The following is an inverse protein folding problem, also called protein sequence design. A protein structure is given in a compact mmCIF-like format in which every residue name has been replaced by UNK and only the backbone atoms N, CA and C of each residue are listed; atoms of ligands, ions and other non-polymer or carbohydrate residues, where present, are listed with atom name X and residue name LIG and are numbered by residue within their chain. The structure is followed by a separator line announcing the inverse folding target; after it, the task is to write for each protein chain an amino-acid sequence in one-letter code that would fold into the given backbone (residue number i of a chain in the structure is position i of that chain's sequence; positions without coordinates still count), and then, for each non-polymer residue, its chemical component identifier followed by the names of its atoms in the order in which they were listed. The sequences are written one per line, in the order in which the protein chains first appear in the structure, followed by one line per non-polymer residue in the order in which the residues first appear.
data_IF_822195531439
#
_entry.id   IF_822195531439
#
_cell.length_a   1.000
_cell.length_b   1.000
_cell.length_c   1.000
_cell.angle_alpha   90.00
_cell.angle_beta   90.00
_cell.angle_gamma   90.00
#
_symmetry.space_group_name_H-M   'P 1'
#
loop_
_entity.id
_entity.type
_entity.pdbx_description
1 polymer ?
#
# COMPACT_ATOMS: atom_id res chain seq x y z
N UNK A 1 -44.32 60.98 -34.35
CA UNK A 1 -44.52 60.08 -33.16
C UNK A 1 -43.86 58.65 -33.40
N UNK A 2 -42.66 58.66 -32.81
CA UNK A 2 -41.43 57.42 -32.52
C UNK A 2 -42.64 55.94 -31.89
N UNK A 3 -42.27 55.24 -32.21
CA UNK A 3 -43.06 54.05 -31.38
C UNK A 3 -42.08 53.47 -29.95
N UNK A 4 -42.48 53.99 -29.08
CA UNK A 4 -41.63 53.67 -27.67
C UNK A 4 -42.36 52.17 -27.09
N UNK A 5 -41.76 51.00 -28.15
CA UNK A 5 -42.25 49.43 -27.69
C UNK A 5 -41.18 48.48 -27.43
N UNK A 6 -39.55 49.14 -26.73
CA UNK A 6 -38.47 48.30 -26.55
C UNK A 6 -38.24 48.22 -24.98
N UNK A 7 -38.71 47.38 -24.53
CA UNK A 7 -38.65 46.98 -22.67
C UNK A 7 -37.00 45.96 -22.91
N UNK A 8 -36.33 47.01 -22.17
CA UNK A 8 -35.07 46.13 -22.04
C UNK A 8 -35.01 44.82 -20.32
N UNK A 9 -34.85 44.29 -20.49
CA UNK A 9 -34.72 42.96 -19.23
C UNK A 9 -33.76 43.13 -19.16
N UNK A 10 -33.11 42.99 -17.86
CA UNK A 10 -31.90 42.74 -17.26
C UNK A 10 -32.08 41.93 -16.51
N UNK A 11 -31.88 40.16 -17.00
CA UNK A 11 -31.82 38.99 -15.55
C UNK A 11 -30.57 39.13 -15.20
N UNK A 12 -30.49 38.83 -14.11
CA UNK A 12 -29.01 38.81 -13.16
C UNK A 12 -28.88 37.23 -13.62
N UNK A 13 -27.68 36.96 -13.76
CA UNK A 13 -26.76 35.28 -14.33
C UNK A 13 -25.86 35.51 -12.84
N UNK A 14 -26.20 34.39 -12.84
CA UNK A 14 -24.79 34.16 -11.23
C UNK A 14 -24.33 32.80 -11.50
N UNK A 15 -22.82 32.83 -11.50
CA UNK A 15 -22.06 31.79 -10.89
C UNK A 15 -22.32 30.54 -10.13
N UNK A 16 -22.07 29.34 -10.06
CA UNK A 16 -22.62 28.05 -8.91
C UNK A 16 -21.67 27.45 -9.13
N UNK A 17 -20.84 26.94 -8.66
CA UNK A 17 -19.48 26.01 -8.88
C UNK A 17 -19.92 25.20 -7.46
N UNK A 18 -19.84 23.99 -7.49
CA UNK A 18 -19.86 23.21 -6.51
C UNK A 18 -18.25 22.32 -6.31
N UNK A 19 -17.22 22.67 -5.55
CA UNK A 19 -16.10 21.32 -5.88
C UNK A 19 -16.14 20.21 -4.71
N UNK A 20 -15.69 18.94 -5.21
CA UNK A 20 -15.50 17.99 -4.03
C UNK A 20 -14.37 17.54 -4.62
N UNK A 21 -13.78 16.73 -3.19
CA UNK A 21 -12.45 16.29 -3.59
C UNK A 21 -12.22 14.40 -2.70
N UNK A 22 -12.47 14.04 -3.46
CA UNK A 22 -12.34 12.19 -2.88
C UNK A 22 -11.45 11.77 -2.96
N UNK A 23 -10.79 10.65 -2.26
CA UNK A 23 -9.77 9.79 -2.63
C UNK A 23 -9.80 8.26 -2.44
N UNK A 24 -9.00 7.35 -2.81
CA UNK A 24 -8.69 6.00 -2.33
C UNK A 24 -7.44 5.71 -2.47
N UNK A 25 -6.98 4.56 -1.92
CA UNK A 25 -5.97 4.15 -2.43
C UNK A 25 -5.85 2.69 -3.08
N UNK A 26 -4.82 2.70 -4.15
CA UNK A 26 -4.80 1.30 -4.74
C UNK A 26 -4.23 -0.22 -3.58
N UNK A 27 -3.67 0.24 -2.87
CA UNK A 27 -3.43 -0.84 -1.72
C UNK A 27 -3.82 -0.89 -0.41
N UNK A 28 -5.18 -0.94 -0.11
CA UNK A 28 -5.50 -0.61 1.16
C UNK A 28 -4.83 -1.18 2.27
N UNK A 29 -4.64 -2.62 1.90
CA UNK A 29 -3.60 -3.60 3.00
C UNK A 29 -2.67 -4.23 2.37
N UNK A 30 -1.36 -3.46 3.01
CA UNK A 30 0.06 -3.86 2.43
C UNK A 30 0.82 -4.83 3.43
N UNK A 31 1.15 -6.24 3.05
CA UNK A 31 1.46 -7.63 3.39
C UNK A 31 2.87 -7.89 3.34
N UNK A 32 3.70 -7.89 3.99
CA UNK A 32 5.21 -8.29 3.63
C UNK A 32 5.96 -8.94 4.87
N UNK A 33 6.88 -9.84 4.37
CA UNK A 33 7.64 -10.46 5.52
C UNK A 33 9.61 -10.26 5.44
N UNK A 34 9.80 -9.73 6.59
CA UNK A 34 11.41 -9.18 6.22
C UNK A 34 12.30 -10.91 6.00
N UNK A 35 12.22 -11.98 6.30
CA UNK A 35 12.32 -13.03 6.32
C UNK A 35 13.26 -13.69 4.79
N UNK A 36 12.49 -12.85 3.41
CA UNK A 36 12.49 -12.78 1.75
C UNK A 36 14.35 -12.39 1.56
N UNK A 37 14.94 -12.00 2.40
CA UNK A 37 16.09 -11.36 1.87
C UNK A 37 17.62 -11.95 2.11
N UNK A 38 17.41 -13.73 2.04
CA UNK A 38 18.71 -14.81 2.01
C UNK A 38 18.86 -15.14 0.70
N UNK A 39 18.18 -14.61 -0.57
CA UNK A 39 18.38 -14.54 -1.54
C UNK A 39 18.73 -13.74 -2.83
N UNK A 40 19.46 -13.78 -3.86
CA UNK A 40 20.02 -13.03 -4.35
C UNK A 40 19.30 -12.20 -5.64
N UNK A 41 18.18 -12.00 -5.67
CA UNK A 41 16.98 -11.62 -6.57
C UNK A 41 16.81 -10.22 -6.86
N UNK A 42 16.67 -9.79 -7.76
CA UNK A 42 16.46 -8.15 -7.98
C UNK A 42 16.04 -7.53 -7.53
N UNK A 43 14.74 -7.96 -6.49
CA UNK A 43 13.80 -6.98 -6.29
C UNK A 43 14.09 -5.08 -5.56
N UNK A 44 13.25 -4.45 -6.07
CA UNK A 44 13.26 -3.13 -5.70
C UNK A 44 12.97 -2.92 -4.05
N UNK A 45 14.09 -2.42 -3.35
CA UNK A 45 13.77 -1.98 -1.72
C UNK A 45 12.82 -1.58 -1.48
N UNK A 46 11.87 -0.80 -2.33
CA UNK A 46 10.92 -0.21 -2.15
C UNK A 46 9.71 -0.37 -2.75
N UNK A 47 8.54 -0.87 -1.93
CA UNK A 47 6.65 -0.96 -2.33
C UNK A 47 6.63 0.05 -3.02
N UNK A 48 5.83 -0.03 -4.28
CA UNK A 48 5.09 0.99 -4.71
C UNK A 48 3.25 1.06 -3.91
N UNK A 49 3.15 1.96 -3.82
CA UNK A 49 2.21 2.64 -3.08
C UNK A 49 1.00 3.68 -3.85
N UNK A 50 0.24 3.98 -4.34
CA UNK A 50 -1.14 4.89 -5.07
C UNK A 50 -1.65 5.49 -4.34
N UNK A 51 -2.15 6.27 -4.12
CA UNK A 51 -3.11 7.06 -3.52
C UNK A 51 -3.35 8.07 -4.44
N UNK A 52 -4.35 7.38 -4.96
CA UNK A 52 -5.39 8.32 -5.93
C UNK A 52 -6.36 9.44 -5.12
N UNK A 53 -6.69 10.47 -5.93
CA UNK A 53 -7.70 11.74 -5.48
C UNK A 53 -8.23 11.87 -6.97
N UNK A 54 -9.50 12.43 -6.89
CA UNK A 54 -10.32 12.69 -7.90
C UNK A 54 -11.37 14.22 -7.30
N UNK A 55 -10.68 15.32 -7.99
CA UNK A 55 -10.97 16.31 -7.61
C UNK A 55 -12.23 16.86 -8.91
N UNK A 56 -13.62 17.04 -8.15
CA UNK A 56 -15.31 16.82 -9.34
C UNK A 56 -15.51 18.57 -9.12
N UNK A 57 -15.97 18.98 -9.98
CA UNK A 57 -16.87 19.85 -9.99
C UNK A 57 -18.50 19.87 -10.75
N UNK A 58 -18.98 19.98 -9.16
CA UNK A 58 -20.44 19.13 -9.32
C UNK A 58 -21.39 20.53 -10.18
N UNK A 59 -21.10 21.51 -9.98
CA UNK A 59 -21.53 22.90 -10.73
C UNK A 59 -21.90 23.10 -11.91
N UNK A 60 -23.14 23.60 -12.48
CA UNK A 60 -23.00 23.85 -14.00
C UNK A 60 -22.05 25.20 -14.05
N UNK A 61 -21.44 26.04 -13.54
CA UNK A 61 -20.04 26.70 -13.64
C UNK A 61 -18.68 26.44 -13.57
N UNK A 62 -18.14 26.93 -14.81
CA UNK A 62 -16.47 26.07 -14.73
C UNK A 62 -15.92 26.96 -14.22
N UNK A 63 -14.47 26.62 -13.53
CA UNK A 63 -13.86 27.50 -12.49
C UNK A 63 -12.80 28.03 -13.41
N UNK A 64 -12.18 29.11 -13.40
CA UNK A 64 -10.75 29.65 -14.54
C UNK A 64 -9.60 28.95 -13.92
N UNK A 65 -9.41 28.77 -11.93
CA UNK A 65 -8.32 28.32 -11.23
C UNK A 65 -8.30 28.06 -10.14
N UNK A 66 -8.10 26.41 -10.09
CA UNK A 66 -7.78 25.65 -8.34
C UNK A 66 -6.57 25.62 -7.93
N UNK A 67 -6.68 25.63 -6.51
CA UNK A 67 -5.39 25.20 -5.93
C UNK A 67 -5.93 24.17 -5.49
N UNK A 68 -4.57 22.61 -5.92
CA UNK A 68 -4.66 21.39 -5.06
C UNK A 68 -3.47 21.46 -4.44
N UNK A 69 -3.92 20.94 -3.09
CA UNK A 69 -2.70 20.16 -2.39
C UNK A 69 -2.37 18.87 -2.13
N UNK A 70 -1.72 18.54 -1.84
CA UNK A 70 -1.63 17.09 -0.84
C UNK A 70 -0.12 17.29 0.07
N UNK A 71 -0.77 16.83 1.66
CA UNK A 71 0.24 16.41 2.65
C UNK A 71 0.63 14.94 2.97
N UNK A 72 1.75 14.71 2.62
CA UNK A 72 2.09 13.44 2.40
C UNK A 72 3.51 13.43 3.17
N UNK A 73 3.01 12.11 4.33
CA UNK A 73 4.34 11.95 5.22
C UNK A 73 5.26 11.01 4.28
N UNK A 74 6.64 11.24 4.82
CA UNK A 74 7.85 10.80 4.12
C UNK A 74 9.56 10.40 5.19
N UNK A 75 8.89 11.11 5.82
CA UNK A 75 10.06 10.93 6.78
C UNK A 75 9.67 10.68 8.13
N UNK A 76 9.96 10.38 9.27
CA UNK A 76 9.77 10.61 10.65
C UNK A 76 11.24 10.67 11.45
N UNK A 77 11.21 11.31 12.79
CA UNK A 77 12.17 11.10 13.75
C UNK A 77 11.84 10.94 15.11
N UNK A 78 12.55 9.85 15.87
CA UNK A 78 12.61 9.40 17.37
C UNK A 78 12.79 10.43 17.80
N UNK A 79 12.07 10.61 19.57
CA UNK A 79 12.59 11.96 20.09
C UNK A 79 13.45 11.41 20.85
N UNK A 80 14.46 10.13 20.52
CA UNK A 80 16.01 10.03 20.86
C UNK A 80 16.87 9.88 20.05
N UNK A 81 16.26 9.84 19.01
CA UNK A 81 17.23 9.89 17.73
C UNK A 81 17.81 11.39 17.40
N UNK A 82 19.11 11.42 17.02
CA UNK A 82 19.18 12.83 16.12
C UNK A 82 19.24 12.51 14.94
N UNK A 83 18.43 11.76 13.52
CA UNK A 83 18.50 11.47 12.21
C UNK A 83 17.78 11.16 12.09
N UNK A 84 17.05 11.60 10.54
CA UNK A 84 15.52 12.19 10.16
C UNK A 84 15.11 10.60 9.12
N UNK A 85 14.28 9.53 9.59
CA UNK A 85 14.38 8.37 8.87
C UNK A 85 13.55 8.70 7.92
N UNK A 86 13.86 8.75 6.24
CA UNK A 86 13.00 8.85 5.12
C UNK A 86 12.37 7.23 4.95
N UNK A 87 11.31 7.22 4.84
CA UNK A 87 10.65 6.10 4.54
C UNK A 87 10.31 5.77 3.70
N UNK A 88 9.86 7.19 2.93
CA UNK A 88 9.13 7.23 1.55
C UNK A 88 9.55 8.51 0.89
N UNK A 89 9.76 7.94 -0.75
CA UNK A 89 9.99 9.00 -1.92
C UNK A 89 8.25 8.82 -2.80
N UNK A 90 7.89 10.68 -3.23
CA UNK A 90 7.10 10.60 -3.89
C UNK A 90 7.62 10.84 -5.53
N UNK A 91 6.46 10.19 -6.53
CA UNK A 91 7.06 10.73 -7.87
C UNK A 91 6.07 11.94 -7.96
N UNK A 92 6.89 12.53 -8.92
CA UNK A 92 6.11 14.13 -9.46
C UNK A 92 4.76 14.03 -9.84
N UNK A 93 3.59 14.31 -9.51
CA UNK A 93 2.37 13.77 -10.02
C UNK A 93 1.87 14.74 -10.79
N UNK A 94 0.59 14.91 -11.67
CA UNK A 94 0.09 15.38 -12.55
C UNK A 94 -1.41 15.12 -12.71
N UNK A 95 -1.95 16.34 -12.63
CA UNK A 95 -3.48 16.57 -12.77
C UNK A 95 -4.11 16.21 -14.25
N UNK A 96 -4.38 15.30 -14.19
CA UNK A 96 -5.11 14.83 -15.95
C UNK A 96 -6.52 15.44 -15.88
N UNK A 97 -7.12 15.60 -16.89
CA UNK A 97 -8.67 16.44 -17.53
C UNK A 97 -8.50 16.05 -18.37
N UNK A 98 -9.38 14.67 -18.70
CA UNK A 98 -9.64 14.26 -20.12
C UNK A 98 -8.50 14.38 -20.53
N UNK A 99 -8.14 14.73 -21.44
CA UNK A 99 -7.11 15.19 -22.41
C UNK A 99 -6.09 16.01 -22.36
N UNK A 100 -5.68 16.42 -20.91
CA UNK A 100 -5.07 17.24 -20.94
C UNK A 100 -4.47 17.04 -19.53
N UNK A 101 -2.85 17.38 -19.29
CA UNK A 101 -2.27 17.01 -18.07
C UNK A 101 -1.71 18.44 -17.69
N UNK A 102 -1.81 18.71 -16.47
CA UNK A 102 -0.97 19.58 -15.00
C UNK A 102 0.10 19.37 -14.35
N UNK A 103 0.91 20.09 -14.41
CA UNK A 103 2.05 19.36 -13.55
C UNK A 103 1.95 19.86 -12.33
N UNK A 104 2.60 19.15 -11.27
CA UNK A 104 2.23 19.84 -9.95
C UNK A 104 3.43 19.55 -9.27
N UNK A 105 4.16 20.51 -8.23
CA UNK A 105 5.49 21.10 -7.70
C UNK A 105 5.27 19.97 -6.06
N UNK A 106 6.67 19.36 -6.14
CA UNK A 106 7.08 18.98 -4.89
C UNK A 106 7.67 19.91 -4.11
N UNK A 107 7.45 20.01 -2.73
CA UNK A 107 8.17 20.45 -1.72
C UNK A 107 8.92 19.48 -0.34
N UNK A 108 9.49 19.09 -0.08
CA UNK A 108 10.38 17.97 0.42
C UNK A 108 10.48 19.41 1.85
N UNK A 109 10.24 20.24 2.28
CA UNK A 109 10.19 21.23 3.53
C UNK A 109 12.16 21.46 3.73
N UNK A 110 12.03 21.06 5.01
CA UNK A 110 13.72 21.14 5.72
C UNK A 110 14.28 19.68 5.06
N UNK A 111 13.79 18.87 4.51
CA UNK A 111 14.20 18.19 4.40
C UNK A 111 15.34 18.17 2.59
N UNK A 112 16.59 17.88 2.67
CA UNK A 112 16.94 17.36 1.16
C UNK A 112 16.36 16.51 0.53
N UNK A 113 15.98 16.51 -0.83
CA UNK A 113 15.36 15.93 -2.02
C UNK A 113 15.72 14.96 -1.82
N UNK A 114 15.35 13.61 -1.84
CA UNK A 114 16.16 12.51 -2.47
C UNK A 114 16.56 12.97 -4.15
N UNK A 115 18.16 12.49 -4.24
CA UNK A 115 18.53 12.76 -5.16
C UNK A 115 18.39 11.79 -6.40
N UNK A 116 18.41 12.35 -6.97
CA UNK A 116 18.11 11.93 -8.55
C UNK A 116 18.90 11.45 -8.86
N UNK A 117 19.71 10.28 -9.41
CA UNK A 117 20.62 9.38 -9.88
C UNK A 117 20.33 9.47 -11.16
N UNK A 118 20.62 10.16 -11.56
CA UNK A 118 20.95 10.80 -13.03
C UNK A 118 22.49 11.18 -13.87
N UNK A 119 22.97 10.13 -14.03
CA UNK A 119 24.43 9.87 -14.58
C UNK A 119 24.09 10.11 -15.58
N UNK A 120 24.05 11.36 -16.05
CA UNK A 120 23.70 11.58 -17.72
C UNK A 120 24.85 12.54 -18.12
N UNK A 121 26.07 12.03 -18.46
CA UNK A 121 26.82 12.31 -19.53
C UNK A 121 26.76 13.85 -20.24
N UNK A 122 27.11 15.17 -19.82
CA UNK A 122 27.57 16.51 -21.04
C UNK A 122 28.69 16.73 -20.42
N UNK A 123 30.02 16.89 -21.04
CA UNK A 123 31.06 17.63 -21.30
C UNK A 123 30.72 19.21 -21.81
N UNK A 124 30.96 19.95 -21.46
CA UNK A 124 32.08 21.26 -22.19
C UNK A 124 32.60 21.83 -21.31
N UNK A 125 33.55 22.84 -21.38
CA UNK A 125 34.54 23.31 -21.07
C UNK A 125 34.11 25.11 -21.58
N UNK A 126 34.35 25.92 -20.23
CA UNK A 126 35.30 27.13 -20.75
C UNK A 126 34.61 28.16 -19.89
N UNK A 127 35.98 28.48 -19.35
CA UNK A 127 36.26 30.07 -18.88
C UNK A 127 36.14 30.91 -17.51
N UNK A 128 36.46 31.70 -17.20
CA UNK A 128 36.72 32.88 -15.59
C UNK A 128 35.83 33.87 -16.07
N UNK A 129 34.94 34.58 -14.65
CA UNK A 129 34.74 35.76 -14.86
C UNK A 129 35.09 36.10 -13.55
N UNK A 130 34.76 37.78 -13.43
CA UNK A 130 35.17 38.11 -12.42
C UNK A 130 34.10 38.99 -12.00
N UNK A 131 33.30 39.36 -10.79
CA UNK A 131 32.75 39.79 -10.05
C UNK A 131 32.47 41.39 -10.06
N UNK A 132 31.45 41.96 -10.52
CA UNK A 132 31.10 43.67 -10.73
C UNK A 132 29.99 43.86 -10.23
N UNK A 133 29.89 45.04 -8.98
CA UNK A 133 28.41 45.93 -8.53
C UNK A 133 28.33 46.65 -9.84
N UNK A 134 26.77 46.79 -9.36
CA UNK A 134 26.03 47.73 -9.34
C UNK A 134 24.86 47.43 -9.37
N UNK A 135 24.03 49.02 -8.77
CA UNK A 135 22.25 49.18 -9.28
C UNK A 135 21.09 47.89 -8.01
N UNK A 136 21.03 48.68 -7.16
CA UNK A 136 19.65 47.49 -6.69
C UNK A 136 17.92 48.57 -7.65
N UNK A 137 17.16 47.48 -7.25
CA UNK A 137 15.62 47.94 -7.64
C UNK A 137 15.03 47.09 -6.24
N UNK A 138 14.45 47.81 -5.47
CA UNK A 138 13.83 47.91 -4.47
C UNK A 138 12.93 46.47 -4.24
N UNK A 139 13.15 45.39 -3.91
CA UNK A 139 12.14 44.34 -3.76
C UNK A 139 12.17 43.95 -2.18
N UNK A 140 11.86 44.60 -1.51
CA UNK A 140 11.85 44.96 0.40
C UNK A 140 10.64 45.01 0.81
N UNK A 141 9.58 44.32 0.13
CA UNK A 141 8.20 44.40 0.52
C UNK A 141 7.20 42.74 0.74
N UNK A 142 8.22 41.67 0.36
CA UNK A 142 7.82 40.50 0.17
C UNK A 142 8.02 39.63 1.13
N UNK A 143 8.41 40.43 2.65
CA UNK A 143 9.00 39.82 3.48
C UNK A 143 8.23 40.51 5.39
N UNK A 144 7.47 40.58 4.96
CA UNK A 144 6.50 41.03 6.19
C UNK A 144 4.95 40.56 6.49
N UNK A 145 5.01 39.29 6.99
CA UNK A 145 3.74 38.93 8.04
C UNK A 145 2.22 38.77 7.21
N UNK A 146 2.00 37.01 6.89
CA UNK A 146 0.77 36.41 7.71
C UNK A 146 1.11 35.14 8.18
N UNK A 147 0.78 35.25 9.35
CA UNK A 147 0.95 34.14 10.17
C UNK A 147 -0.22 32.86 10.12
N UNK A 148 -0.26 32.11 9.23
CA UNK A 148 -1.49 31.04 9.11
C UNK A 148 -1.29 30.50 9.78
N UNK A 149 -2.07 30.23 11.39
CA UNK A 149 -2.41 29.19 11.98
C UNK A 149 -3.61 28.36 11.80
N UNK A 150 -3.33 27.21 12.68
CA UNK A 150 -3.57 26.03 11.46
C UNK A 150 -4.84 25.63 10.88
N UNK A 151 -5.20 26.05 9.81
CA UNK A 151 -6.31 25.16 8.97
C UNK A 151 -6.25 23.52 8.40
N UNK A 152 -5.64 22.94 9.03
CA UNK A 152 -5.18 21.91 8.44
C UNK A 152 -5.33 20.52 9.61
N UNK A 153 -6.93 21.33 10.67
CA UNK A 153 -6.71 20.32 11.89
C UNK A 153 -8.45 19.22 10.77
N UNK A 154 -7.88 18.42 10.27
CA UNK A 154 -9.11 17.44 10.05
C UNK A 154 -9.49 16.35 11.29
N UNK A 155 -10.48 16.45 11.95
CA UNK A 155 -10.52 16.02 13.31
C UNK A 155 -10.94 14.49 12.73
N UNK A 156 -9.92 13.34 12.94
CA UNK A 156 -9.86 12.49 12.34
C UNK A 156 -10.24 11.38 13.43
N UNK A 157 -11.67 10.77 13.65
CA UNK A 157 -12.70 10.57 14.39
C UNK A 157 -12.12 8.81 14.15
N UNK A 158 -11.26 8.49 13.04
CA UNK A 158 -11.14 7.28 12.48
C UNK A 158 -9.99 6.73 13.48
N UNK A 159 -9.06 7.60 13.74
CA UNK A 159 -7.83 7.15 14.37
C UNK A 159 -7.88 6.50 15.92
N UNK A 160 -9.20 7.36 16.55
CA UNK A 160 -9.29 6.20 17.95
C UNK A 160 -9.78 4.96 17.73
N UNK A 161 -10.68 4.64 16.71
CA UNK A 161 -11.26 3.68 16.83
C UNK A 161 -10.09 2.07 16.69
N UNK A 162 -9.08 2.33 15.80
CA UNK A 162 -7.78 1.48 15.88
C UNK A 162 -6.51 1.84 17.53
N UNK A 163 -6.69 2.19 18.06
CA UNK A 163 -5.55 2.50 19.89
C UNK A 163 -5.56 1.32 20.02
N UNK A 164 -4.89 0.78 19.48
CA UNK A 164 -4.45 -0.73 19.75
C UNK A 164 -2.96 -0.11 20.21
N UNK A 165 -2.53 -1.23 21.18
CA UNK A 165 -1.36 -0.74 22.24
C UNK A 165 -0.17 -1.09 20.99
N UNK A 166 -0.27 -1.32 19.99
CA UNK A 166 0.73 -1.40 18.88
C UNK A 166 0.78 -1.32 17.55
N UNK A 167 -0.30 0.20 17.50
CA UNK A 167 -0.91 0.98 15.77
C UNK A 167 0.05 1.69 15.57
N UNK A 168 0.54 2.37 14.85
CA UNK A 168 1.66 3.77 14.57
C UNK A 168 1.36 4.87 13.68
N UNK A 169 0.57 5.39 13.65
CA UNK A 169 0.23 6.61 12.87
C UNK A 169 1.02 7.70 12.43
N UNK A 170 1.23 7.51 11.06
CA UNK A 170 2.00 8.50 9.97
C UNK A 170 1.34 9.15 9.37
N UNK A 171 1.18 10.76 10.39
CA UNK A 171 -0.25 11.55 9.73
C UNK A 171 1.02 13.25 9.53
N UNK A 172 0.26 13.92 8.65
CA UNK A 172 0.81 15.16 8.71
C UNK A 172 0.04 16.28 9.58
N UNK A 173 -0.83 15.37 10.67
CA UNK A 173 -1.36 16.53 11.77
C UNK A 173 -0.45 17.02 12.83
N UNK A 174 0.59 16.16 12.97
CA UNK A 174 1.63 16.47 14.19
C UNK A 174 0.86 15.74 15.19
N UNK A 175 1.90 14.63 15.79
CA UNK A 175 1.95 14.65 17.16
C UNK A 175 2.97 14.18 18.22
N UNK A 176 2.45 14.61 19.61
CA UNK A 176 3.80 14.82 20.55
C UNK A 176 4.31 13.60 21.23
N UNK A 177 4.51 11.67 20.09
CA UNK A 177 5.44 11.09 20.33
C UNK A 177 6.45 10.87 19.19
N UNK A 178 5.65 10.89 17.92
CA UNK A 178 6.93 11.21 16.69
C UNK A 178 6.35 12.06 16.23
N UNK A 179 7.64 12.80 15.77
CA UNK A 179 7.42 13.94 14.79
C UNK A 179 7.81 13.27 13.22
N UNK A 180 6.60 13.77 12.31
CA UNK A 180 6.23 13.53 11.22
C UNK A 180 6.82 14.43 10.28
N UNK A 181 7.73 13.96 9.18
CA UNK A 181 8.18 15.12 8.17
C UNK A 181 7.23 14.78 6.82
N UNK A 182 6.55 15.74 6.28
CA UNK A 182 5.39 15.63 4.91
C UNK A 182 6.14 16.43 3.50
N UNK A 183 5.96 15.64 2.55
CA UNK A 183 6.17 16.28 1.59
C UNK A 183 4.70 17.39 1.03
N UNK A 184 4.91 18.53 0.89
CA UNK A 184 3.81 19.40 0.34
C UNK A 184 4.13 19.45 -1.26
N UNK A 185 2.82 18.85 -1.94
CA UNK A 185 2.80 19.04 -3.78
C UNK A 185 1.50 19.51 -3.47
N UNK A 186 2.15 20.48 -4.75
CA UNK A 186 1.09 21.76 -5.39
C UNK A 186 0.72 21.68 -6.64
N UNK A 187 -0.37 21.73 -6.82
CA UNK A 187 -0.85 22.07 -8.26
C UNK A 187 -1.89 23.02 -8.45
N UNK A 188 -0.98 24.15 -9.49
CA UNK A 188 -1.63 25.53 -9.54
C UNK A 188 -2.31 25.40 -10.17
N UNK A 189 -3.05 26.43 -10.61
CA UNK A 189 -3.65 27.34 -11.79
C UNK A 189 -4.88 25.33 -12.71
N UNK A 190 -4.91 24.96 -11.87
CA UNK A 190 -5.78 23.93 -12.13
C UNK A 190 -7.10 24.59 -12.82
N UNK A 191 -7.46 24.26 -14.11
CA UNK A 191 -9.23 24.77 -14.75
C UNK A 191 -10.10 23.34 -14.10
N UNK A 192 -11.04 23.76 -13.61
CA UNK A 192 -11.87 22.64 -13.39
C UNK A 192 -13.60 23.14 -14.43
N UNK A 193 -13.84 22.71 -15.50
CA UNK A 193 -15.42 22.67 -16.56
C UNK A 193 -16.20 22.62 -15.51
N UNK A 194 -17.23 22.54 -15.97
CA UNK A 194 -18.63 22.21 -16.18
C UNK A 194 -18.66 20.66 -15.99
N UNK A 195 -19.59 20.23 -14.39
CA UNK A 195 -19.75 18.45 -14.59
C UNK A 195 -18.37 17.29 -14.99
N UNK A 196 -16.69 18.38 -14.86
CA UNK A 196 -15.68 17.48 -15.17
C UNK A 196 -14.98 17.22 -14.25
N UNK A 197 -14.50 15.94 -13.87
CA UNK A 197 -13.43 14.81 -12.89
C UNK A 197 -11.80 15.48 -13.44
N UNK A 198 -10.76 15.68 -12.32
CA UNK A 198 -9.82 16.12 -12.11
C UNK A 198 -9.47 14.77 -11.17
N UNK A 199 -8.21 13.87 -12.11
CA UNK A 199 -7.69 12.34 -11.60
C UNK A 199 -6.05 12.94 -11.46
N UNK A 200 -5.61 12.43 -10.28
CA UNK A 200 -4.54 12.71 -9.52
C UNK A 200 -3.66 11.22 -8.82
N UNK A 201 -2.60 10.94 -9.48
CA UNK A 201 -2.39 9.27 -8.72
C UNK A 201 -1.21 9.92 -8.09
N UNK A 202 -1.24 10.04 -6.67
CA UNK A 202 0.56 10.25 -5.73
C UNK A 202 0.86 8.90 -5.59
N UNK A 203 2.17 8.73 -6.43
CA UNK A 203 3.03 7.22 -6.27
C UNK A 203 3.98 7.55 -5.14
N UNK A 204 3.69 6.64 -4.17
CA UNK A 204 5.12 6.67 -3.12
C UNK A 204 6.11 5.19 -3.31
N UNK A 205 7.11 5.43 -3.18
CA UNK A 205 7.89 4.20 -3.01
C UNK A 205 8.51 4.27 -1.39
N UNK A 206 7.83 3.28 -0.89
CA UNK A 206 8.26 3.06 0.33
C UNK A 206 9.27 2.20 0.83
N UNK A 207 10.49 2.77 1.43
CA UNK A 207 11.54 1.27 1.71
C UNK A 207 11.52 0.69 2.55
N UNK A 208 11.27 -0.67 2.44
CA UNK A 208 11.21 -2.00 3.23
C UNK A 208 12.01 -1.96 4.73
N UNK A 209 13.47 -1.60 4.13
CA UNK A 209 14.68 -1.50 5.23
C UNK A 209 13.97 -0.55 6.64
N UNK A 210 13.79 0.86 5.87
CA UNK A 210 13.56 1.66 6.82
C UNK A 210 12.21 1.48 7.65
N UNK A 211 11.08 0.75 7.14
CA UNK A 211 10.00 0.48 7.16
C UNK A 211 9.80 -0.68 8.25
N UNK A 212 10.88 -1.67 8.36
CA UNK A 212 11.33 -2.59 9.11
C UNK A 212 12.00 -2.39 10.65
N UNK A 213 12.46 -1.08 10.49
CA UNK A 213 12.75 -0.61 11.83
C UNK A 213 11.81 -0.05 12.52
N UNK A 214 10.69 0.83 12.14
CA UNK A 214 9.25 0.88 12.84
C UNK A 214 8.47 -0.22 13.71
N UNK A 215 8.24 -1.57 12.59
CA UNK A 215 7.18 -2.16 12.95
C UNK A 215 8.44 -3.27 14.07
N UNK A 216 9.35 -2.72 14.54
CA UNK A 216 9.76 -3.32 15.81
C UNK A 216 9.18 -3.22 16.91
N UNK A 217 8.45 -1.68 17.12
CA UNK A 217 7.87 -0.83 18.03
C UNK A 217 5.87 -1.19 18.27
N UNK A 218 5.93 -1.41 16.50
CA UNK A 218 4.22 -1.50 16.10
C UNK A 218 4.32 -2.61 15.36
N UNK A 219 2.90 -3.32 15.62
CA UNK A 219 2.71 -4.32 14.77
C UNK A 219 1.41 -4.04 13.18
N UNK A 220 1.29 -2.76 13.14
CA UNK A 220 0.69 -2.00 12.26
C UNK A 220 1.02 -0.76 12.36
N UNK A 221 1.65 -0.45 10.76
CA UNK A 221 1.31 1.20 10.56
C UNK A 221 0.09 1.50 9.45
N UNK A 222 -0.45 2.67 10.22
CA UNK A 222 -1.20 3.69 8.86
C UNK A 222 -1.04 4.19 8.44
N UNK A 223 -0.41 4.92 7.23
CA UNK A 223 0.20 5.82 6.46
C UNK A 223 -1.19 6.65 6.12
N UNK A 224 -1.00 7.87 6.53
CA UNK A 224 -2.13 8.68 6.09
C UNK A 224 -1.90 10.09 5.22
N UNK A 225 -1.98 10.05 3.82
CA UNK A 225 -2.19 11.41 3.27
C UNK A 225 -3.22 12.16 3.16
N UNK A 226 -3.51 13.32 3.10
CA UNK A 226 -4.36 14.68 3.23
C UNK A 226 -4.22 15.57 1.64
N UNK A 227 -5.53 15.11 1.11
CA UNK A 227 -5.96 16.19 -0.44
C UNK A 227 -6.60 17.33 0.50
N UNK A 228 -6.09 18.25 -0.10
CA UNK A 228 -6.94 19.89 -0.24
C UNK A 228 -7.27 20.31 -1.54
N UNK A 229 -8.53 20.98 -1.67
CA UNK A 229 -8.76 21.99 -3.01
C UNK A 229 -9.22 23.03 -2.34
N UNK A 230 -8.50 24.25 -2.91
CA UNK A 230 -9.02 25.39 -3.02
C UNK A 230 -9.51 26.17 -4.30
N UNK A 231 -10.70 27.21 -4.31
CA UNK A 231 -11.06 27.82 -5.67
C UNK A 231 -10.74 29.27 -5.44
N UNK A 232 -9.41 29.30 -6.21
CA UNK A 232 -8.98 30.61 -6.04
C UNK A 232 -9.61 31.90 -6.37
N UNK A 233 -10.59 31.92 -7.22
CA UNK A 233 -11.62 32.92 -7.56
C UNK A 233 -12.81 32.92 -6.92
N UNK A 234 -12.94 32.21 -5.55
CA UNK A 234 -14.17 31.91 -5.31
C UNK A 234 -15.44 33.26 -4.75
N UNK A 235 -14.95 34.23 -5.13
CA UNK A 235 -15.83 35.52 -4.94
C UNK A 235 -16.80 35.78 -6.44
N UNK A 236 -16.11 35.43 -7.34
CA UNK A 236 -16.49 34.97 -8.53
C UNK A 236 -18.04 34.32 -8.89
N UNK A 237 -18.14 33.10 -7.83
CA UNK A 237 -18.75 32.05 -7.73
C UNK A 237 -19.94 32.27 -5.99
N UNK A 238 -19.54 33.13 -5.51
CA UNK A 238 -20.71 33.36 -4.71
C UNK A 238 -20.31 32.02 -3.62
N UNK A 239 -19.31 31.95 -3.90
CA UNK A 239 -19.49 30.65 -2.57
C UNK A 239 -19.35 30.39 -0.75
N UNK A 240 -19.93 30.23 -0.60
CA UNK A 240 -19.64 30.21 1.21
C UNK A 240 -18.17 30.13 1.37
N UNK A 241 -17.99 30.47 2.74
CA UNK A 241 -16.81 30.57 3.37
C UNK A 241 -16.11 28.70 3.62
N UNK A 242 -17.40 28.03 4.06
CA UNK A 242 -17.30 26.87 4.38
C UNK A 242 -17.09 25.59 3.35
N UNK A 243 -17.55 26.26 1.92
CA UNK A 243 -17.62 25.29 1.21
C UNK A 243 -16.66 25.79 -0.10
N UNK A 244 -15.50 26.99 0.54
CA UNK A 244 -14.84 27.27 -0.48
C UNK A 244 -13.32 26.49 -0.54
N UNK A 245 -13.17 24.85 0.63
CA UNK A 245 -12.14 24.37 0.81
C UNK A 245 -12.77 23.05 0.76
N UNK A 246 -11.94 22.29 0.50
CA UNK A 246 -12.48 20.37 0.94
C UNK A 246 -11.36 19.64 0.75
N UNK A 247 -11.36 18.79 1.78
CA UNK A 247 -10.26 17.78 1.75
C UNK A 247 -11.01 16.35 1.91
N UNK A 248 -9.82 15.54 1.26
CA UNK A 248 -10.24 13.77 1.36
C UNK A 248 -8.83 13.39 1.70
N UNK A 249 -9.07 12.15 3.00
CA UNK A 249 -8.26 11.81 3.67
C UNK A 249 -7.79 10.33 2.82
N UNK A 250 -6.62 9.70 2.62
CA UNK A 250 -6.40 8.43 1.95
C UNK A 250 -5.41 7.71 2.66
N UNK A 251 -6.00 6.64 3.68
CA UNK A 251 -4.95 5.73 4.67
C UNK A 251 -4.39 4.38 3.79
N UNK A 252 -3.24 4.01 3.71
CA UNK A 252 -3.10 2.58 3.56
C UNK A 252 -2.53 1.97 4.54
N UNK A 253 -2.74 0.63 5.05
CA UNK A 253 -2.73 -0.04 6.22
C UNK A 253 -1.54 -0.87 5.82
N UNK A 254 -0.49 -1.28 6.59
CA UNK A 254 0.66 -1.77 6.91
C UNK A 254 1.35 -2.49 7.99
N UNK A 255 1.49 -3.71 7.62
CA UNK A 255 1.91 -4.86 8.78
C UNK A 255 2.92 -5.83 8.41
N UNK A 256 3.61 -6.07 8.80
CA UNK A 256 4.75 -7.34 8.91
C UNK A 256 4.44 -8.86 9.24
N UNK A 257 4.03 -9.41 8.30
CA UNK A 257 3.85 -11.16 8.70
C UNK A 257 5.31 -11.55 9.33
N UNK A 258 4.85 -11.34 10.70
CA UNK A 258 5.96 -12.12 11.57
C UNK A 258 5.70 -13.47 11.55
N UNK A 259 6.36 -14.54 10.56
CA UNK A 259 6.43 -15.51 10.43
C UNK A 259 7.32 -16.11 11.49
N UNK A 260 6.35 -16.04 12.93
CA UNK A 260 6.80 -16.61 14.29
C UNK A 260 6.59 -18.20 13.33
N UNK A 261 8.20 -18.86 13.28
CA UNK A 261 8.41 -20.06 12.87
C UNK A 261 8.07 -21.35 13.94
N UNK A 262 6.89 -22.01 13.47
CA UNK A 262 6.09 -23.33 14.77
C UNK A 262 7.32 -23.07 15.59
N UNK A 263 8.03 -22.96 16.92
CA UNK A 263 9.39 -23.15 17.36
C UNK A 263 9.50 -24.57 17.49
N UNK A 264 10.48 -25.20 16.77
CA UNK A 264 10.86 -26.78 16.33
C UNK A 264 10.35 -27.45 17.28
N UNK A 265 10.55 -27.25 19.08
CA UNK A 265 10.49 -28.57 19.52
C UNK A 265 8.84 -28.66 19.64
N UNK A 266 7.92 -28.11 19.34
CA UNK A 266 6.63 -28.41 18.78
C UNK A 266 6.02 -29.52 18.18
N UNK A 267 7.04 -29.57 17.31
CA UNK A 267 6.83 -30.70 16.00
C UNK A 267 7.25 -32.15 17.13
N UNK A 268 8.22 -32.35 16.92
CA UNK A 268 8.41 -33.99 17.92
C UNK A 268 7.71 -33.83 19.35
N UNK A 269 7.03 -32.78 20.10
CA UNK A 269 6.05 -32.95 21.20
C UNK A 269 4.49 -33.68 20.37
N UNK A 270 4.30 -32.41 19.29
CA UNK A 270 2.73 -33.30 18.23
C UNK A 270 2.79 -34.39 18.19
N UNK A 271 4.41 -34.57 17.34
CA UNK A 271 3.87 -36.24 16.91
C UNK A 271 4.21 -37.31 18.46
N UNK A 272 4.99 -36.89 19.44
CA UNK A 272 4.49 -38.04 20.91
C UNK A 272 3.64 -37.84 21.14
N UNK A 273 2.83 -36.75 21.43
CA UNK A 273 1.25 -36.96 22.05
C UNK A 273 0.06 -37.02 20.99
N UNK A 274 0.76 -37.27 19.62
CA UNK A 274 -0.05 -38.18 18.52
C UNK A 274 0.05 -39.17 18.90
N UNK A 275 1.21 -40.02 19.45
CA UNK A 275 1.58 -41.49 19.40
C UNK A 275 0.95 -42.07 20.43
N UNK A 276 0.90 -41.07 21.76
CA UNK A 276 0.19 -41.62 22.92
C UNK A 276 -1.00 -41.72 22.64
N UNK A 277 -1.83 -40.40 22.26
CA UNK A 277 -3.17 -40.84 21.67
C UNK A 277 -3.72 -42.01 20.61
N UNK A 278 -2.93 -42.68 20.02
CA UNK A 278 -3.03 -43.49 19.38
C UNK A 278 -2.26 -45.17 19.99
N UNK A 279 -2.01 -44.79 20.89
CA UNK A 279 -1.46 -46.17 21.78
C UNK A 279 -2.80 -46.55 22.96
N UNK A 280 -3.33 -45.34 23.37
CA UNK A 280 -4.58 -45.31 24.20
C UNK A 280 -5.53 -45.87 23.51
N UNK A 281 -5.78 -45.36 22.01
CA UNK A 281 -7.08 -45.83 21.29
C UNK A 281 -6.73 -46.83 20.76
N UNK A 282 -5.77 -47.57 20.39
CA UNK A 282 -5.56 -49.32 20.30
C UNK A 282 -6.07 -49.70 21.60
N UNK A 283 -5.12 -49.28 22.87
CA UNK A 283 -5.86 -50.09 23.58
C UNK A 283 -7.56 -49.80 24.07
N UNK A 284 -8.12 -48.79 23.87
CA UNK A 284 -9.40 -48.93 24.56
C UNK A 284 -10.03 -49.60 23.90
N UNK A 285 -9.90 -49.80 21.98
CA UNK A 285 -10.39 -50.35 21.05
C UNK A 285 -10.13 -52.21 21.28
N UNK A 286 -8.92 -52.02 21.51
CA UNK A 286 -9.04 -53.51 22.57
C UNK A 286 -9.25 -53.99 23.57
N UNK A 287 -9.36 -53.07 24.52
CA UNK A 287 -10.44 -53.43 25.71
C UNK A 287 -12.08 -53.73 25.40
N UNK A 288 -12.44 -52.73 24.75
CA UNK A 288 -14.35 -52.61 24.08
C UNK A 288 -14.15 -53.87 22.74
N UNK A 289 -13.19 -54.78 22.76
CA UNK A 289 -13.41 -56.02 22.28
C UNK A 289 -13.47 -56.07 20.56
N UNK A 290 -13.02 -54.79 19.66
CA UNK A 290 -13.14 -54.83 18.53
C UNK A 290 -11.94 -55.38 17.68
N UNK A 291 -10.71 -56.27 18.21
CA UNK A 291 -9.97 -56.89 17.97
C UNK A 291 -10.27 -58.50 18.16
N UNK A 292 -11.28 -59.04 18.78
CA UNK A 292 -11.88 -59.71 19.49
C UNK A 292 -12.56 -60.57 18.46
N UNK A 293 -13.05 -60.41 17.01
CA UNK A 293 -13.21 -60.65 16.04
C UNK A 293 -12.38 -62.45 15.96
N UNK A 294 -13.02 -63.18 15.57
CA UNK A 294 -12.77 -65.16 15.18
C UNK A 294 -12.15 -64.59 14.55
N UNK A 295 -10.74 -64.22 13.49
CA UNK A 295 -10.24 -64.05 12.02
C UNK A 295 -9.45 -64.45 11.70
N UNK A 296 -8.31 -65.02 13.17
CA UNK A 296 -7.41 -65.98 13.06
C UNK A 296 -7.96 -67.10 12.90
N UNK A 297 -8.96 -67.90 13.32
CA UNK A 297 -8.87 -69.31 13.72
C UNK A 297 -10.00 -69.53 12.09
N UNK A 298 -10.28 -68.64 11.64
CA UNK A 298 -11.17 -68.93 9.88
C UNK A 298 -9.72 -68.54 9.07
N UNK A 299 -8.58 -67.84 9.00
CA UNK A 299 -7.31 -67.72 7.91
C UNK A 299 -7.22 -68.96 8.23
N UNK A 300 -6.39 -69.40 9.41
CA UNK A 300 -6.25 -70.63 9.67
C UNK A 300 -6.72 -72.34 9.20
N UNK A 301 -8.28 -72.52 9.73
CA UNK A 301 -8.60 -72.86 9.00
C UNK A 301 -8.59 -73.08 7.28
N UNK A 302 -8.52 -71.41 6.86
CA UNK A 302 -8.80 -71.76 5.28
C UNK A 302 -6.87 -71.91 4.59
N UNK A 303 -6.17 -71.76 5.67
CA UNK A 303 -4.74 -72.35 5.27
C UNK A 303 -5.03 -74.19 5.28
N UNK A 304 -5.58 -74.90 5.97
CA UNK A 304 -5.36 -75.94 6.41
C UNK A 304 -6.31 -76.81 5.21
N UNK A 305 -7.11 -75.95 4.67
CA UNK A 305 -8.22 -76.51 3.56
C UNK A 305 -7.23 -75.80 2.13
N UNK A 306 -6.19 -74.79 2.45
CA UNK A 306 -5.55 -74.79 0.56
C UNK A 306 -4.24 -75.90 0.96
N UNK A 307 -3.81 -76.05 1.76
CA UNK A 307 -2.42 -77.27 2.14
C UNK A 307 -3.38 -78.46 1.39
N UNK A 308 -4.34 -78.97 2.15
CA UNK A 308 -5.03 -80.29 1.49
C UNK A 308 -5.17 -80.20 0.14
N UNK A 309 -5.75 -78.90 -0.88
CA UNK A 309 -6.01 -79.17 -2.35
C UNK A 309 -4.56 -79.26 -2.77
N UNK A 310 -3.43 -78.71 -2.22
CA UNK A 310 -2.16 -78.50 -3.18
C UNK A 310 -2.14 -80.09 -2.95
N UNK A 311 -1.80 -80.82 -1.76
CA UNK A 311 -1.73 -82.35 -1.67
C UNK A 311 -2.03 -83.37 -2.88
N UNK A 312 -3.64 -82.79 -3.15
CA UNK A 312 -4.37 -83.36 -4.35
C UNK A 312 -3.89 -83.44 -5.76
N UNK A 313 -2.99 -82.47 -6.12
CA UNK A 313 -2.53 -82.15 -7.53
C UNK A 313 -1.52 -82.62 -8.21
N UNK A 314 -0.58 -83.72 -7.25
CA UNK A 314 0.65 -83.99 -7.47
C UNK A 314 0.64 -85.51 -7.81
N UNK A 315 -0.60 -86.27 -7.75
CA UNK A 315 -0.91 -87.30 -8.23
C UNK A 315 -1.29 -87.42 -9.82
N UNK A 316 -0.63 -86.98 -10.37
CA UNK A 316 -0.28 -87.55 -12.01
C UNK A 316 0.64 -87.31 -12.62
N UNK A 317 1.01 -88.46 -13.33
CA UNK A 317 2.89 -88.72 -13.86
C UNK A 317 3.15 -87.43 -14.58
N UNK A 318 4.35 -87.83 -15.48
CA UNK A 318 4.93 -86.95 -16.44
C UNK A 318 5.36 -88.01 -17.57
N UNK A 319 5.17 -86.92 -18.78
CA UNK A 319 6.36 -87.43 -19.63
C UNK A 319 6.29 -86.34 -20.67
N UNK A 320 7.83 -85.69 -20.46
CA UNK A 320 8.66 -86.18 -21.36
C UNK A 320 8.45 -85.13 -23.16
N UNK A 321 9.28 -84.47 -23.74
CA UNK A 321 10.59 -84.17 -24.07
C UNK A 321 10.52 -82.83 -24.02
N UNK A 322 11.74 -81.61 -23.47
CA UNK A 322 13.14 -81.88 -24.13
C UNK A 322 13.33 -80.59 -25.15
N UNK A 323 14.50 -80.37 -25.54
CA UNK A 323 15.25 -79.16 -26.81
C UNK A 323 15.02 -78.08 -26.21
N UNK A 324 16.47 -77.68 -26.01
CA UNK A 324 16.18 -76.05 -25.67
C UNK A 324 17.74 -75.75 -26.52
N UNK A 325 17.35 -74.27 -26.82
CA UNK A 325 18.62 -73.46 -27.93
C UNK A 325 18.73 -72.25 -27.30
N UNK A 326 20.29 -72.14 -27.28
CA UNK A 326 20.95 -70.82 -27.54
C UNK A 326 20.75 -69.26 -27.16
N UNK A 327 21.52 -68.99 -26.08
CA UNK A 327 21.23 -67.54 -26.14
C UNK A 327 22.70 -67.13 -27.16
N UNK A 328 22.58 -65.95 -27.66
CA UNK A 328 22.61 -64.33 -27.18
C UNK A 328 22.48 -63.38 -28.18
N UNK A 329 21.99 -62.18 -28.16
CA UNK A 329 22.20 -61.27 -28.81
C UNK A 329 21.30 -60.56 -29.10
N UNK A 330 20.92 -59.69 -29.52
CA UNK A 330 21.26 -57.96 -29.59
C UNK A 330 21.01 -56.90 -28.62
#
# INVERSE_FOLDING_TARGET
KQADNTVILSIPVKLISRVDIIGNTLQEHIVWSAKSYSSADNYTTDIPVVHKYEVINYGPSPIGSALIQFKVPIAYSLHSASENFCYAKISTPKVVIGSHEYNCHVYYGALKSPEKDSTVVSEQQGSQGRPQEESGVNTDDFQRSRRSWPAWMVNDTKSDQFRGKRTMYLNCSGNAKLEVFCAEVSCLDVPLSSQSRAEINLELFINRTVLGKILKDADLIVMSSVGRVDILEAEKYNISSENRTRFAIVDTMMSEVVGEGIPFWILPVSIVLGFLLLLTFIKALSHYGFFKRGTKEKLDELKEKAAEEEFKTEDLPSMIEDDGYTLPVL
#
